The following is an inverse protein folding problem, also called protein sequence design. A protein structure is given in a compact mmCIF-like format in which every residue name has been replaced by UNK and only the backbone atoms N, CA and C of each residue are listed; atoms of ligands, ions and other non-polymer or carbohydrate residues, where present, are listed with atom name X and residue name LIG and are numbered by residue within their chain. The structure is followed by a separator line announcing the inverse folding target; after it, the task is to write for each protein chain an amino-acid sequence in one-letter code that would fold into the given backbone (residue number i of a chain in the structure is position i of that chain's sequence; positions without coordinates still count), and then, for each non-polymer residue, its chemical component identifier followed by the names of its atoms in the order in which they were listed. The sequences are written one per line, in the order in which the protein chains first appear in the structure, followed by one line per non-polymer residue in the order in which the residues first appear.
data_IF_559401470967
#
_entry.id   IF_559401470967
#
_cell.length_a   1.000
_cell.length_b   1.000
_cell.length_c   1.000
_cell.angle_alpha   90.00
_cell.angle_beta   90.00
_cell.angle_gamma   90.00
#
_symmetry.space_group_name_H-M   'P 1'
#
loop_
_entity.id
_entity.type
_entity.pdbx_description
1 polymer ?
#
# COMPACT_ATOMS: atom_id res chain seq x y z
N UNK A 1 -9.17 20.16 3.80
CA UNK A 1 -10.02 20.08 4.57
C UNK A 1 -9.61 18.54 5.17
N UNK A 2 -9.49 17.58 6.32
CA UNK A 2 -9.29 16.61 6.50
C UNK A 2 -10.89 16.17 6.84
N UNK A 3 -11.13 14.76 6.92
CA UNK A 3 -12.79 13.95 7.10
C UNK A 3 -13.14 14.65 8.77
N UNK A 4 -12.14 14.69 9.22
CA UNK A 4 -12.41 15.13 10.66
C UNK A 4 -12.64 16.47 10.83
N UNK A 5 -12.51 17.71 10.15
CA UNK A 5 -12.57 19.19 10.42
C UNK A 5 -14.46 19.11 9.79
N UNK A 6 -13.98 18.59 8.15
CA UNK A 6 -15.17 18.47 7.72
C UNK A 6 -16.09 17.99 7.93
N UNK A 7 -16.28 16.75 9.33
CA UNK A 7 -17.04 16.66 10.29
C UNK A 7 -17.54 17.31 11.29
N UNK A 8 -17.16 18.76 11.51
CA UNK A 8 -16.80 19.53 12.89
C UNK A 8 -16.48 18.72 14.08
N UNK A 9 -15.78 18.09 13.82
CA UNK A 9 -14.75 17.07 14.79
C UNK A 9 -15.81 15.93 15.64
N UNK A 10 -16.86 15.48 14.60
CA UNK A 10 -17.68 14.81 15.13
C UNK A 10 -17.63 13.49 15.02
N UNK A 11 -16.69 13.12 13.65
CA UNK A 11 -16.33 11.68 12.94
C UNK A 11 -15.58 11.05 14.19
N UNK A 12 -15.60 9.31 14.17
CA UNK A 12 -14.99 8.39 15.00
C UNK A 12 -13.72 8.80 14.42
N UNK A 13 -12.94 9.11 12.92
CA UNK A 13 -12.04 9.29 12.43
C UNK A 13 -11.05 10.25 12.81
N UNK A 14 -11.72 11.20 13.84
CA UNK A 14 -11.03 12.03 14.88
C UNK A 14 -9.85 11.69 15.73
N UNK A 15 -10.41 10.40 16.33
CA UNK A 15 -8.97 10.10 17.23
C UNK A 15 -8.10 8.97 16.43
N UNK A 16 -8.29 8.70 15.13
CA UNK A 16 -7.39 8.14 14.71
C UNK A 16 -6.03 9.10 14.18
N UNK A 17 -6.48 10.53 14.38
CA UNK A 17 -5.56 11.75 13.83
C UNK A 17 -5.01 12.60 15.02
N UNK A 18 -3.79 12.09 15.97
CA UNK A 18 -3.42 12.27 16.81
C UNK A 18 -2.69 13.84 16.13
N UNK A 19 -3.35 15.07 16.97
CA UNK A 19 -2.73 16.56 17.15
C UNK A 19 -2.01 16.73 19.12
N UNK A 20 -0.86 17.80 18.97
CA UNK A 20 -0.40 17.65 20.47
C UNK A 20 -1.16 19.11 21.48
N UNK A 21 -2.25 19.21 20.61
CA UNK A 21 -2.71 20.55 21.05
C UNK A 21 -4.86 20.36 20.88
N UNK A 22 -4.86 18.78 20.85
CA UNK A 22 -5.97 18.34 20.73
C UNK A 22 -6.42 18.75 19.64
N UNK A 23 -7.72 18.25 18.91
CA UNK A 23 -8.68 18.28 17.84
C UNK A 23 -8.67 19.38 16.91
N UNK A 24 -9.56 20.19 17.68
CA UNK A 24 -9.99 21.56 17.38
C UNK A 24 -9.05 22.97 17.75
N UNK A 25 -8.35 22.65 17.98
CA UNK A 25 -7.37 23.51 18.27
C UNK A 25 -6.79 24.40 17.26
N UNK A 26 -6.95 25.67 17.08
CA UNK A 26 -6.27 26.54 15.34
C UNK A 26 -4.95 26.37 15.44
N UNK A 27 -4.42 26.69 16.56
CA UNK A 27 -2.77 26.99 16.70
C UNK A 27 -2.22 26.73 15.69
N UNK A 28 -1.22 27.32 14.90
CA UNK A 28 -0.72 27.00 13.35
C UNK A 28 0.81 25.58 13.89
N UNK A 29 0.97 25.53 15.24
CA UNK A 29 1.89 24.33 15.31
C UNK A 29 0.77 23.30 15.85
N UNK A 30 -0.34 23.14 15.45
CA UNK A 30 -1.27 22.07 16.34
C UNK A 30 -1.74 20.64 14.84
N UNK A 31 -0.15 21.03 14.13
CA UNK A 31 -0.47 20.20 12.82
C UNK A 31 -0.48 18.54 13.22
N UNK A 32 -1.30 17.52 12.63
CA UNK A 32 -1.35 16.33 13.04
C UNK A 32 0.57 15.83 12.98
N UNK A 33 0.61 15.28 14.48
CA UNK A 33 1.92 14.48 14.36
C UNK A 33 1.62 12.58 13.79
N UNK A 34 0.41 12.03 14.35
CA UNK A 34 0.00 10.94 13.44
C UNK A 34 -0.78 10.69 13.38
N UNK A 35 -0.95 9.36 12.61
CA UNK A 35 -2.30 9.05 11.92
C UNK A 35 -2.61 7.68 11.98
N UNK A 36 -3.33 7.31 13.08
CA UNK A 36 -3.50 5.59 12.92
C UNK A 36 -4.95 4.77 12.41
N UNK A 37 -4.11 4.25 11.03
CA UNK A 37 -5.14 3.66 10.20
C UNK A 37 -4.98 2.28 11.00
N UNK A 38 -6.46 1.57 10.92
CA UNK A 38 -6.85 0.10 10.97
C UNK A 38 -6.60 -0.39 9.96
N UNK A 39 -5.36 -1.22 9.95
CA UNK A 39 -5.41 -2.19 8.79
C UNK A 39 -6.58 -3.71 8.84
N UNK A 40 -7.22 -4.08 10.20
CA UNK A 40 -8.22 -4.64 9.98
C UNK A 40 -8.72 -5.12 8.64
N UNK A 41 -8.82 -4.50 7.88
CA UNK A 41 -10.08 -4.29 6.41
C UNK A 41 -8.95 -4.54 5.36
N UNK A 42 -7.76 -4.64 5.83
CA UNK A 42 -6.96 -4.42 4.39
C UNK A 42 -6.77 -6.06 3.49
N UNK A 43 -6.93 -6.70 2.67
CA UNK A 43 -7.32 -7.51 1.68
C UNK A 43 -6.56 -7.28 0.07
N UNK A 44 -5.78 -8.08 0.21
CA UNK A 44 -4.76 -8.48 -1.01
C UNK A 44 -5.38 -9.84 -1.66
N UNK A 45 -5.38 -9.82 -2.97
CA UNK A 45 -6.18 -11.10 -3.93
C UNK A 45 -5.09 -11.03 -4.83
N UNK A 46 -4.63 -11.97 -5.53
CA UNK A 46 -3.61 -12.01 -6.32
C UNK A 46 -3.57 -13.62 -7.30
N UNK A 47 -2.80 -14.14 -8.07
CA UNK A 47 -2.26 -15.15 -8.31
C UNK A 47 -1.02 -15.60 -8.33
N UNK A 48 -0.27 -16.69 -8.15
CA UNK A 48 0.52 -17.07 -8.20
C UNK A 48 1.51 -18.52 -8.87
N UNK A 49 2.14 -18.34 -9.89
CA UNK A 49 2.96 -19.18 -10.56
C UNK A 49 4.00 -19.79 -10.54
N UNK A 50 4.20 -21.38 -10.10
CA UNK A 50 5.27 -21.79 -9.71
C UNK A 50 5.56 -22.86 -10.79
N UNK A 51 6.82 -22.96 -11.73
CA UNK A 51 7.03 -24.25 -12.24
C UNK A 51 8.76 -24.53 -11.95
N UNK A 52 9.09 -25.48 -11.85
CA UNK A 52 10.33 -26.27 -11.52
C UNK A 52 10.33 -27.27 -12.69
N UNK A 53 11.36 -27.40 -13.44
CA UNK A 53 11.56 -28.20 -14.04
C UNK A 53 13.23 -29.12 -14.08
N UNK A 54 13.53 -30.36 -14.19
CA UNK A 54 14.86 -30.62 -14.09
C UNK A 54 15.13 -31.81 -15.42
N UNK A 55 16.07 -31.52 -15.84
CA UNK A 55 16.54 -31.73 -17.36
C UNK A 55 18.19 -32.71 -16.79
N UNK A 56 18.33 -34.05 -17.22
CA UNK A 56 19.39 -34.41 -17.25
C UNK A 56 20.52 -33.72 -18.56
N UNK A 57 21.30 -32.98 -18.16
CA UNK A 57 22.48 -32.55 -19.28
C UNK A 57 23.73 -33.36 -19.33
N UNK A 58 24.22 -34.32 -19.90
CA UNK A 58 25.72 -34.98 -19.70
C UNK A 58 25.54 -35.72 -18.75
N UNK A 59 26.60 -35.39 -18.05
CA UNK A 59 26.69 -36.10 -16.45
C UNK A 59 25.79 -35.08 -15.85
N UNK A 60 25.58 -34.65 -15.51
CA UNK A 60 25.12 -33.46 -14.78
C UNK A 60 23.58 -33.17 -14.73
N UNK A 61 22.37 -32.39 -14.08
CA UNK A 61 21.52 -31.79 -14.23
C UNK A 61 21.66 -30.50 -14.31
N UNK A 62 20.57 -29.70 -14.94
CA UNK A 62 19.95 -28.52 -15.45
C UNK A 62 18.97 -28.55 -14.67
N UNK A 63 18.70 -28.03 -13.83
CA UNK A 63 17.34 -27.74 -13.08
C UNK A 63 16.91 -25.81 -13.22
N UNK A 64 15.79 -25.68 -13.97
CA UNK A 64 14.62 -24.48 -14.06
C UNK A 64 13.74 -24.27 -13.03
N UNK A 65 14.02 -23.10 -12.71
CA UNK A 65 13.09 -22.18 -11.72
C UNK A 65 12.28 -21.39 -12.20
N UNK A 66 10.90 -20.74 -12.04
CA UNK A 66 10.34 -20.05 -12.72
C UNK A 66 8.92 -19.77 -11.87
N UNK A 67 8.91 -18.55 -11.34
CA UNK A 67 8.04 -17.74 -10.76
C UNK A 67 7.67 -16.71 -10.60
N UNK A 68 6.01 -16.19 -11.04
CA UNK A 68 5.20 -15.52 -11.64
C UNK A 68 4.32 -14.94 -10.61
N UNK A 69 4.43 -14.15 -10.33
CA UNK A 69 2.73 -13.65 -9.22
C UNK A 69 2.33 -12.30 -9.82
N UNK A 70 0.75 -12.24 -10.09
CA UNK A 70 0.09 -10.55 -10.42
C UNK A 70 -0.44 -10.73 -9.41
N UNK A 71 -0.39 -9.64 -8.49
CA UNK A 71 -1.71 -8.66 -7.50
C UNK A 71 -2.92 -8.30 -8.41
N UNK A 72 -4.65 -8.75 -7.80
CA UNK A 72 -5.29 -8.62 -8.83
C UNK A 72 -6.87 -7.64 -8.09
N UNK A 73 -6.16 -7.44 -7.15
CA UNK A 73 -7.51 -6.85 -5.54
C UNK A 73 -5.85 -6.11 -4.51
N UNK A 74 -6.26 -4.88 -4.40
CA UNK A 74 -5.81 -4.89 -2.95
C UNK A 74 -7.20 -3.64 -2.54
N UNK A 75 -8.04 -4.24 -1.72
CA UNK A 75 -8.91 -3.10 -0.91
C UNK A 75 -8.27 -2.69 0.88
N UNK A 76 -8.25 -1.69 1.07
CA UNK A 76 -8.58 -1.23 2.45
C UNK A 76 -9.62 -0.18 2.74
N UNK A 77 -10.01 -0.24 3.70
CA UNK A 77 -10.88 1.03 4.65
C UNK A 77 -10.54 1.18 5.64
N UNK A 78 -10.53 2.93 5.50
CA UNK A 78 -9.20 3.25 6.93
C UNK A 78 -10.86 3.64 8.16
N UNK A 79 -11.60 3.52 7.80
CA UNK A 79 -12.53 3.62 9.04
C UNK A 79 -13.94 2.98 8.69
N UNK A 80 -14.54 2.54 9.56
CA UNK A 80 -15.78 1.66 9.27
C UNK A 80 -16.82 2.94 8.82
N UNK A 81 -17.66 2.78 7.59
CA UNK A 81 -18.58 3.34 6.94
C UNK A 81 -17.81 4.32 6.01
N UNK A 82 -16.44 4.49 6.20
CA UNK A 82 -15.62 4.80 4.77
C UNK A 82 -15.78 3.78 3.73
N UNK A 83 -15.84 4.40 2.22
CA UNK A 83 -15.71 3.48 1.14
C UNK A 83 -14.25 2.58 1.16
N UNK A 84 -14.36 1.37 0.08
CA UNK A 84 -13.43 0.79 0.07
C UNK A 84 -12.39 1.21 -1.12
N UNK A 85 -11.66 1.09 -0.71
CA UNK A 85 -10.40 2.02 -1.72
C UNK A 85 -10.01 0.97 -2.82
N UNK A 86 -9.41 0.34 -3.75
CA UNK A 86 -8.77 -0.15 -4.74
C UNK A 86 -7.64 0.50 -5.15
N UNK A 87 -6.57 0.02 -4.82
CA UNK A 87 -5.35 -0.09 -4.72
C UNK A 87 -4.07 -0.38 -6.15
N UNK A 88 -4.90 -1.36 -6.87
CA UNK A 88 -4.44 -1.96 -7.99
C UNK A 88 -4.18 -0.81 -9.02
N UNK A 89 -3.05 -0.99 -9.75
CA UNK A 89 -2.71 0.16 -10.86
C UNK A 89 -1.99 1.08 -10.21
N UNK A 90 -2.08 1.80 -9.00
CA UNK A 90 -1.68 2.90 -8.18
C UNK A 90 -0.03 2.33 -7.83
N UNK A 91 0.67 1.44 -7.50
CA UNK A 91 1.65 1.09 -7.12
C UNK A 91 2.85 1.01 -8.01
N UNK A 92 2.58 1.17 -9.39
CA UNK A 92 3.81 1.71 -10.41
C UNK A 92 3.63 2.89 -10.95
N UNK A 93 3.68 3.89 -9.99
CA UNK A 93 4.46 5.15 -10.86
C UNK A 93 5.57 5.33 -11.06
N UNK A 94 6.26 4.61 -12.24
CA UNK A 94 7.64 5.10 -12.89
C UNK A 94 7.69 6.61 -12.58
N UNK A 95 9.02 6.73 -12.05
CA UNK A 95 9.81 7.65 -12.11
C UNK A 95 9.27 9.10 -12.26
N UNK A 96 8.43 9.74 -11.56
CA UNK A 96 7.29 10.82 -11.21
C UNK A 96 6.21 11.27 -10.83
N UNK A 97 6.79 11.87 -9.35
CA UNK A 97 5.67 12.11 -8.35
C UNK A 97 4.89 11.51 -7.22
N UNK A 98 4.97 11.58 -6.04
CA UNK A 98 3.93 10.29 -5.40
C UNK A 98 2.44 11.19 -5.71
N UNK A 99 2.04 9.85 -5.55
CA UNK A 99 0.30 10.30 -5.80
C UNK A 99 0.01 10.59 -3.75
N UNK A 100 0.39 11.85 -3.58
CA UNK A 100 0.03 12.50 -2.57
C UNK A 100 -1.48 13.02 -2.63
N UNK A 101 -2.60 11.96 -2.27
CA UNK A 101 -3.74 12.78 -1.86
C UNK A 101 -3.83 14.15 -1.68
N UNK A 102 -4.37 14.89 -3.30
CA UNK A 102 -4.36 16.54 -2.77
C UNK A 102 -4.56 16.92 -1.78
N UNK A 103 -4.09 17.31 -0.40
CA UNK A 103 -4.41 17.82 0.23
C UNK A 103 -5.45 19.16 0.11
N UNK A 104 -6.60 19.06 0.14
CA UNK A 104 -7.30 20.85 0.05
C UNK A 104 -6.88 21.41 1.09
N UNK A 105 -6.22 21.13 2.23
CA UNK A 105 -5.42 22.14 3.15
C UNK A 105 -3.96 22.27 2.90
N UNK A 106 -3.14 23.27 2.70
CA UNK A 106 -1.93 23.36 2.91
C UNK A 106 -1.17 23.03 3.82
N UNK A 107 0.24 22.54 3.97
CA UNK A 107 0.33 21.77 5.12
C UNK A 107 0.33 20.65 5.40
N UNK A 108 -0.89 20.06 5.12
CA UNK A 108 -0.71 18.35 5.06
C UNK A 108 -0.19 17.70 4.23
N UNK A 109 1.44 17.08 4.51
CA UNK A 109 1.85 16.18 3.85
C UNK A 109 1.37 15.06 4.40
N UNK A 110 -0.07 14.08 3.62
CA UNK A 110 -0.16 12.76 4.08
C UNK A 110 0.97 12.35 3.80
N UNK A 111 1.52 11.10 4.74
CA UNK A 111 2.19 10.28 4.53
C UNK A 111 1.39 9.58 3.26
N UNK A 112 2.60 9.43 2.32
CA UNK A 112 2.82 8.68 1.04
C UNK A 112 1.65 7.56 1.36
N UNK A 113 0.27 7.15 1.09
CA UNK A 113 -0.39 5.39 1.42
C UNK A 113 0.65 4.68 1.43
N UNK A 114 1.40 4.28 2.39
CA UNK A 114 2.32 3.17 1.81
C UNK A 114 1.74 1.74 1.64
N UNK A 115 1.05 1.62 1.67
CA UNK A 115 0.05 0.63 1.58
C UNK A 115 -0.55 0.55 -0.19
N UNK A 116 -0.21 1.82 -0.39
CA UNK A 116 -0.79 2.33 -1.96
C UNK A 116 0.66 1.93 -3.09
N UNK A 117 2.45 2.15 -2.18
CA UNK A 117 3.27 2.42 -3.08
C UNK A 117 3.52 0.52 -2.62
N UNK A 118 3.43 0.22 -1.53
CA UNK A 118 3.98 -1.12 -1.05
C UNK A 118 3.19 -2.28 -1.02
N UNK A 119 2.62 -2.33 -2.46
CA UNK A 119 1.70 -3.22 -3.48
C UNK A 119 3.00 -3.93 -4.36
N UNK A 120 3.91 -4.91 -4.21
CA UNK A 120 4.49 -5.30 -6.06
C UNK A 120 3.26 -5.55 -6.34
N UNK A 121 3.23 -5.31 -7.67
CA UNK A 121 1.72 -5.48 -8.67
C UNK A 121 1.97 -6.65 -9.55
N UNK A 122 3.54 -6.96 -9.91
CA UNK A 122 3.44 -7.77 -10.74
C UNK A 122 4.79 -8.42 -10.49
N UNK A 123 5.45 -9.42 -10.07
CA UNK A 123 7.05 -9.85 -10.49
C UNK A 123 7.24 -11.14 -11.41
N UNK A 124 8.38 -11.91 -11.68
CA UNK A 124 8.65 -12.92 -12.36
C UNK A 124 10.17 -13.22 -12.53
N UNK A 125 10.26 -13.83 -11.32
CA UNK A 125 11.73 -14.31 -11.35
C UNK A 125 11.73 -15.65 -12.24
N UNK A 126 12.93 -15.85 -13.05
CA UNK A 126 13.39 -17.17 -13.47
C UNK A 126 15.23 -16.97 -12.89
N UNK A 127 15.28 -18.21 -12.44
CA UNK A 127 16.77 -19.33 -12.19
C UNK A 127 16.97 -20.52 -12.97
N UNK A 128 18.36 -20.75 -13.13
CA UNK A 128 18.77 -21.63 -13.27
C UNK A 128 20.12 -22.43 -12.63
N UNK A 129 19.75 -23.72 -12.26
CA UNK A 129 20.73 -24.04 -11.78
C UNK A 129 21.69 -25.49 -12.33
N UNK A 130 23.12 -25.18 -12.75
CA UNK A 130 23.37 -26.21 -13.46
C UNK A 130 24.41 -27.06 -12.47
N UNK A 131 24.23 -28.60 -11.95
CA UNK A 131 25.15 -29.47 -11.03
C UNK A 131 25.86 -30.37 -12.05
N UNK A 132 27.36 -30.18 -12.08
CA UNK A 132 27.90 -30.99 -12.76
C UNK A 132 28.36 -32.38 -12.19
#
# INVERSE_FOLDING_TARGET
MDICAASNYSSPVCNQIIRPLGAANPDPNNGPTAVLINLRNFKTGGIDFELRYQLPIGSGKLTVESLATRLLSSKQQNAPGQAVFNFLGNADMTDGNPIIPTSTSPGLAYPTLRSAYDIIGTYVTIGARLKM
#
